data_IF_728966409767
#
_entry.id   IF_728966409767
#
_cell.length_a   1.000
_cell.length_b   1.000
_cell.length_c   1.000
_cell.angle_alpha   90.00
_cell.angle_beta   90.00
_cell.angle_gamma   90.00
#
_symmetry.space_group_name_H-M   'P 1'
#
loop_
_entity.id
_entity.type
_entity.pdbx_description
1 polymer ?
#
# COMPACT_ATOMS: atom_id res chain seq x y z
N UNK A 1 -16.29 29.89 4.46
CA UNK A 1 -15.29 29.54 4.27
C UNK A 1 -15.45 29.09 4.05
N UNK A 2 -15.28 28.93 4.41
CA UNK A 2 -14.76 28.26 3.61
C UNK A 2 -14.45 27.75 3.62
N UNK A 3 -14.44 28.12 3.17
CA UNK A 3 -14.18 27.17 2.72
C UNK A 3 -13.17 26.91 2.84
N UNK A 4 -13.38 26.50 2.93
CA UNK A 4 -12.55 25.48 2.61
C UNK A 4 -12.20 25.37 2.23
N UNK A 5 -12.15 25.62 2.03
CA UNK A 5 -11.56 25.06 1.51
C UNK A 5 -11.44 25.03 1.54
N UNK A 6 -11.13 24.43 1.34
CA UNK A 6 -10.58 24.41 0.75
C UNK A 6 -9.95 23.56 0.68
N UNK A 7 -9.85 23.72 1.05
CA UNK A 7 -8.78 23.81 0.35
C UNK A 7 -8.95 22.89 0.71
N UNK A 8 -9.05 23.65 1.07
CA UNK A 8 -8.50 22.97 1.40
C UNK A 8 -8.91 22.18 1.47
N UNK A 9 -8.68 22.32 1.63
CA UNK A 9 -8.57 21.05 1.20
C UNK A 9 -8.21 20.62 0.66
N UNK A 10 -8.34 20.40 0.52
CA UNK A 10 -8.06 19.26 0.35
C UNK A 10 -7.29 19.36 -0.41
N UNK A 11 -7.09 19.06 -0.76
CA UNK A 11 -7.45 18.42 -0.86
C UNK A 11 -6.84 17.06 -0.60
N UNK A 12 -7.32 17.42 0.07
CA UNK A 12 -6.96 16.53 0.17
C UNK A 12 -8.04 15.88 -0.16
N UNK A 13 -8.92 16.28 -0.13
CA UNK A 13 -9.71 15.63 -0.52
C UNK A 13 -9.62 14.79 -1.67
N UNK A 14 -8.95 14.98 -2.12
CA UNK A 14 -8.55 13.93 -2.90
C UNK A 14 -7.84 13.32 -2.22
N UNK A 15 -8.65 12.84 -0.79
CA UNK A 15 -8.00 11.32 -0.37
C UNK A 15 -8.55 10.29 -1.74
N UNK A 16 -7.11 9.18 -1.37
CA UNK A 16 -7.57 8.20 -2.07
C UNK A 16 -8.85 7.27 -1.26
N UNK A 17 -10.03 6.98 -1.76
CA UNK A 17 -11.07 6.09 -1.21
C UNK A 17 -10.31 4.87 0.08
N UNK A 18 -8.96 4.33 -0.27
CA UNK A 18 -9.14 3.74 0.46
C UNK A 18 -8.58 4.28 1.58
N UNK A 19 -7.83 5.11 1.81
CA UNK A 19 -6.91 5.95 2.95
C UNK A 19 -8.31 6.67 3.59
N UNK A 20 -9.21 6.28 3.10
CA UNK A 20 -10.62 7.29 4.37
C UNK A 20 -11.18 5.87 4.72
N UNK A 21 -11.26 4.49 4.25
CA UNK A 21 -12.08 3.86 4.49
C UNK A 21 -11.29 2.77 5.46
N UNK A 22 -10.79 2.85 5.82
CA UNK A 22 -9.71 1.61 5.99
C UNK A 22 -8.71 2.12 7.53
N UNK A 23 -8.32 1.11 8.25
CA UNK A 23 -7.26 2.20 9.29
C UNK A 23 -6.42 1.47 8.55
N UNK A 24 -5.48 2.16 9.00
CA UNK A 24 -3.80 2.36 8.52
C UNK A 24 -3.00 1.48 9.51
N UNK A 25 -1.96 0.61 9.41
CA UNK A 25 -1.04 0.65 10.30
C UNK A 25 -0.10 0.85 9.63
N UNK A 26 0.77 2.29 10.62
CA UNK A 26 2.43 2.24 10.09
C UNK A 26 3.16 1.25 10.39
N UNK A 27 4.05 1.18 9.30
CA UNK A 27 5.13 0.08 9.72
C UNK A 27 6.67 0.73 9.47
N UNK A 28 7.05 -0.66 9.52
CA UNK A 28 8.63 -0.40 8.79
C UNK A 28 9.23 -1.99 8.21
N UNK A 29 8.41 -2.43 7.56
CA UNK A 29 8.53 -3.85 7.06
C UNK A 29 9.28 -3.65 5.42
N UNK A 30 9.64 -5.09 5.05
CA UNK A 30 10.04 -5.24 3.72
C UNK A 30 8.69 -5.32 2.96
N UNK A 31 9.30 -5.09 1.74
CA UNK A 31 8.09 -5.19 0.57
C UNK A 31 8.99 -6.20 -0.26
N UNK A 32 8.66 -7.46 -1.45
CA UNK A 32 9.53 -7.41 -2.84
C UNK A 32 8.67 -7.13 -3.36
N UNK A 33 8.96 -6.52 -4.70
CA UNK A 33 7.61 -6.57 -5.80
C UNK A 33 8.20 -7.23 -7.32
N UNK A 34 7.57 -7.92 -7.89
CA UNK A 34 7.65 -8.11 -8.96
C UNK A 34 6.85 -8.12 -10.07
N UNK A 35 7.47 -7.96 -11.27
CA UNK A 35 6.30 -7.01 -12.40
C UNK A 35 6.72 -8.46 -13.75
N UNK A 36 6.66 -7.67 -14.96
CA UNK A 36 6.48 -8.63 -16.44
C UNK A 36 8.19 -8.15 -16.94
N UNK A 37 9.12 -9.06 -17.49
CA UNK A 37 10.31 -8.76 -18.32
C UNK A 37 11.51 -9.20 -16.73
N UNK A 38 11.13 -9.47 -15.99
CA UNK A 38 11.99 -10.09 -15.05
C UNK A 38 11.89 -8.51 -14.21
N UNK A 39 11.44 -7.72 -14.27
CA UNK A 39 11.90 -6.53 -13.24
C UNK A 39 10.92 -6.46 -11.41
N UNK A 40 11.86 -6.66 -10.76
CA UNK A 40 11.60 -6.83 -9.55
C UNK A 40 12.63 -5.80 -8.25
N UNK A 41 12.12 -5.50 -7.45
CA UNK A 41 13.02 -4.57 -6.60
C UNK A 41 12.41 -4.84 -5.16
N UNK A 42 12.65 -4.06 -4.92
CA UNK A 42 12.50 -4.40 -2.53
C UNK A 42 12.16 -2.69 -2.44
N UNK A 43 11.05 -2.91 -1.17
CA UNK A 43 10.89 -1.45 -0.61
C UNK A 43 10.50 -1.54 0.98
N UNK A 44 10.47 -0.57 1.36
CA UNK A 44 10.48 -0.67 2.65
C UNK A 44 8.55 -0.04 3.06
N UNK A 45 7.53 -1.44 3.34
CA UNK A 45 6.53 -0.40 3.44
C UNK A 45 6.19 0.35 4.75
N UNK A 46 5.70 1.48 4.55
CA UNK A 46 5.94 2.62 5.53
C UNK A 46 4.31 2.73 6.40
N UNK A 47 3.00 2.60 5.58
CA UNK A 47 2.08 2.22 6.22
C UNK A 47 1.15 1.05 4.78
N UNK A 48 0.04 0.18 5.99
CA UNK A 48 -0.53 -0.58 4.96
C UNK A 48 -2.02 -0.61 5.43
N UNK A 49 -3.01 -0.84 4.70
CA UNK A 49 -4.40 -1.28 4.93
C UNK A 49 -5.09 -2.61 4.11
N UNK A 50 -6.46 -2.41 4.22
CA UNK A 50 -6.95 -2.95 3.44
C UNK A 50 -6.58 -3.45 1.89
N UNK A 51 -6.65 -2.04 1.59
CA UNK A 51 -6.62 -1.79 0.09
C UNK A 51 -5.46 -1.58 -0.97
N UNK A 52 -4.47 -1.36 0.27
CA UNK A 52 -3.23 -0.77 -0.37
C UNK A 52 -2.11 -0.45 0.60
N UNK A 53 -1.44 -0.28 -0.17
CA UNK A 53 -0.05 0.74 1.11
C UNK A 53 0.76 1.68 0.72
N UNK A 54 1.48 2.27 1.09
CA UNK A 54 2.54 3.13 0.71
C UNK A 54 3.74 2.76 1.68
N UNK A 55 4.93 2.68 0.05
CA UNK A 55 6.08 1.84 0.20
C UNK A 55 7.05 3.00 -0.37
N UNK A 56 8.63 3.41 0.20
CA UNK A 56 9.74 3.75 -0.18
C UNK A 56 10.65 2.40 -1.24
N UNK A 57 11.48 3.37 -1.72
CA UNK A 57 12.31 1.86 -2.56
C UNK A 57 13.39 2.98 -3.36
N UNK A 58 14.55 2.26 -3.75
CA UNK A 58 15.70 3.06 -4.18
C UNK A 58 15.23 2.61 -5.98
N UNK A 59 14.27 1.42 -5.87
CA UNK A 59 14.68 0.93 -7.38
C UNK A 59 13.15 1.68 -7.95
N UNK A 60 13.24 2.75 -8.94
CA UNK A 60 12.11 3.67 -10.09
C UNK A 60 10.94 2.47 -10.10
N UNK A 61 9.35 3.22 -9.74
CA UNK A 61 8.37 3.33 -10.14
C UNK A 61 7.69 3.39 -11.31
N UNK A 62 6.79 3.38 -11.88
CA UNK A 62 6.17 4.82 -12.88
C UNK A 62 4.43 4.36 -12.37
N UNK A 63 4.14 5.54 -12.65
CA UNK A 63 2.21 5.10 -11.98
C UNK A 63 1.34 4.44 -13.25
N UNK A 64 0.90 3.23 -13.00
CA UNK A 64 0.24 2.18 -13.86
C UNK A 64 0.98 1.05 -13.59
N UNK A 65 2.17 0.95 -13.28
CA UNK A 65 3.00 -0.18 -13.37
C UNK A 65 2.16 -1.45 -12.35
N UNK A 66 2.29 -2.46 -12.79
CA UNK A 66 1.05 -3.72 -11.96
C UNK A 66 2.02 -4.50 -11.80
N UNK A 67 2.11 -4.83 -10.36
CA UNK A 67 3.13 -5.79 -9.54
C UNK A 67 2.46 -6.51 -8.73
N UNK A 68 3.41 -7.84 -8.35
CA UNK A 68 2.78 -8.67 -7.25
C UNK A 68 3.57 -8.61 -6.37
N UNK A 69 3.07 -8.58 -5.22
CA UNK A 69 3.79 -8.29 -4.06
C UNK A 69 3.63 -9.34 -2.88
N UNK A 70 5.00 -8.97 -2.35
CA UNK A 70 5.25 -10.22 -1.13
C UNK A 70 5.77 -9.51 0.64
N UNK A 71 4.85 -9.00 1.07
CA UNK A 71 5.00 -8.16 1.99
C UNK A 71 5.48 -8.97 3.48
N UNK A 72 6.45 -8.74 4.15
CA UNK A 72 6.66 -9.21 5.26
C UNK A 72 6.02 -8.92 6.20
N UNK A 73 5.36 -9.51 7.01
CA UNK A 73 4.34 -8.87 8.80
C UNK A 73 4.76 -9.08 9.62
N UNK A 74 4.25 -8.73 10.77
CA UNK A 74 4.92 -8.78 12.03
C UNK A 74 4.53 -10.04 12.76
N UNK A 75 3.92 -10.84 12.08
CA UNK A 75 3.52 -12.09 12.83
C UNK A 75 4.46 -13.31 12.05
N UNK A 76 5.36 -12.87 11.17
CA UNK A 76 6.88 -13.69 10.89
C UNK A 76 6.55 -14.94 10.21
N UNK A 77 4.98 -15.10 9.93
CA UNK A 77 5.23 -16.84 9.41
C UNK A 77 5.33 -16.87 8.08
N UNK A 78 4.58 -16.20 7.09
CA UNK A 78 5.27 -16.05 5.85
C UNK A 78 4.84 -14.93 5.05
N UNK A 79 5.52 -14.80 4.17
CA UNK A 79 4.88 -13.45 3.67
C UNK A 79 3.50 -12.97 3.47
N UNK A 80 3.08 -12.14 3.20
CA UNK A 80 1.66 -11.92 2.69
C UNK A 80 1.43 -11.41 1.29
N UNK A 81 1.01 -12.16 0.71
CA UNK A 81 0.91 -12.12 -0.90
C UNK A 81 0.06 -11.53 -1.71
N UNK A 82 0.14 -10.75 -2.64
CA UNK A 82 -0.69 -9.84 -3.52
C UNK A 82 -0.70 -9.76 -4.66
N UNK A 83 -1.30 -10.64 -5.24
CA UNK A 83 -1.43 -10.93 -7.07
C UNK A 83 -1.20 -10.13 -7.74
N UNK A 84 -2.05 -9.08 -7.39
CA UNK A 84 -1.83 -7.87 -7.95
C UNK A 84 -2.55 -6.67 -7.32
N UNK A 85 -1.17 -5.93 -7.94
CA UNK A 85 -1.24 -4.12 -7.12
C UNK A 85 -0.53 -3.41 -8.47
N UNK A 86 -0.96 -1.73 -8.16
CA UNK A 86 -0.84 -0.92 -9.14
C UNK A 86 -0.64 -0.15 -8.45
N UNK A 87 0.71 0.80 -8.94
CA UNK A 87 1.10 2.06 -8.67
C UNK A 87 -0.08 2.77 -8.77
N UNK A 88 -0.35 3.69 -7.99
CA UNK A 88 -1.06 4.97 -8.49
C UNK A 88 -0.44 6.51 -8.46
N UNK A 89 0.52 6.69 -7.35
CA UNK A 89 0.99 7.68 -7.33
C UNK A 89 2.82 7.25 -6.88
N UNK A 90 3.53 8.34 -7.35
CA UNK A 90 4.80 8.05 -7.35
C UNK A 90 5.35 9.93 -7.06
N UNK A 91 6.17 9.67 -5.59
CA UNK A 91 6.42 11.20 -5.31
C UNK A 91 7.61 10.73 -4.85
N UNK A 92 9.03 11.05 -5.95
CA UNK A 92 10.39 10.92 -5.17
C UNK A 92 10.39 9.12 -4.98
N UNK A 93 11.04 8.42 -3.93
CA UNK A 93 11.61 7.31 -3.66
C UNK A 93 9.80 6.62 -3.37
N UNK A 94 9.34 7.63 -2.89
CA UNK A 94 7.37 7.18 -2.00
C UNK A 94 6.64 6.94 -3.44
N UNK A 95 5.95 5.44 -3.18
CA UNK A 95 4.77 5.37 -4.07
C UNK A 95 3.84 5.10 -3.30
N UNK A 96 2.83 4.96 -3.76
CA UNK A 96 1.26 4.30 -3.32
C UNK A 96 0.78 3.22 -4.19
N UNK A 97 0.80 1.86 -3.54
CA UNK A 97 -0.13 0.91 -4.39
C UNK A 97 -1.95 0.55 -3.83
N UNK A 98 -2.01 -0.06 -4.83
CA UNK A 98 -3.23 -0.35 -4.56
C UNK A 98 -3.58 -1.74 -4.90
N UNK A 99 -4.15 -2.38 -3.90
CA UNK A 99 -4.26 -3.71 -4.38
C UNK A 99 -5.33 -4.17 -5.01
N UNK A 100 -5.11 -4.50 -6.06
CA UNK A 100 -6.61 -5.07 -6.67
C UNK A 100 -7.04 -6.62 -6.82
N UNK A 101 -6.15 -7.46 -6.31
CA UNK A 101 -6.38 -8.33 -6.37
C UNK A 101 -5.69 -9.06 -5.26
N UNK A 102 -6.49 -9.66 -4.64
CA UNK A 102 -5.76 -10.25 -3.30
C UNK A 102 -6.64 -11.73 -2.77
N UNK A 103 -6.23 -12.81 -2.42
CA UNK A 103 -6.92 -13.84 -2.57
C UNK A 103 -7.68 -13.81 -0.97
N UNK A 104 -8.95 -14.56 -0.80
CA UNK A 104 -9.65 -14.24 0.52
C UNK A 104 -8.97 -14.47 1.71
N UNK A 105 -8.04 -15.46 1.30
CA UNK A 105 -7.26 -15.71 3.06
C UNK A 105 -6.17 -14.63 3.24
N UNK A 106 -5.64 -14.66 2.38
CA UNK A 106 -4.43 -12.91 2.51
C UNK A 106 -5.25 -11.92 3.16
N UNK A 107 -6.58 -11.76 2.37
CA UNK A 107 -7.35 -10.51 3.09
C UNK A 107 -7.62 -10.68 4.16
N UNK A 108 -7.85 -11.82 4.77
CA UNK A 108 -8.61 -12.22 6.02
C UNK A 108 -7.19 -11.77 6.80
N UNK A 109 -6.25 -12.38 6.47
CA UNK A 109 -4.92 -11.96 7.48
C UNK A 109 -4.16 -11.15 7.43
N UNK A 110 -4.87 -10.44 6.54
CA UNK A 110 -4.64 -8.77 7.10
C UNK A 110 -5.37 -8.38 7.65
N UNK A 111 -6.75 -8.17 7.66
CA UNK A 111 -7.82 -7.24 7.82
C UNK A 111 -7.46 -8.03 9.76
N UNK A 112 -7.20 -9.09 9.80
CA UNK A 112 -7.16 -9.73 11.09
C UNK A 112 -6.08 -8.77 11.58
N UNK A 113 -4.66 -8.82 11.03
CA UNK A 113 -3.77 -8.08 11.70
C UNK A 113 -3.95 -6.50 12.01
N UNK A 114 -4.64 -6.06 10.70
CA UNK A 114 -4.85 -4.47 11.20
C UNK A 114 -6.20 -4.05 12.63
N UNK A 115 -7.05 -5.21 13.01
CA UNK A 115 -8.03 -5.43 13.51
C UNK A 115 -7.06 -5.11 15.28
N UNK A 116 -5.83 -5.67 15.06
CA UNK A 116 -5.34 -5.88 16.68
C UNK A 116 -4.32 -4.54 16.78
N UNK A 117 -4.23 -3.71 16.08
CA UNK A 117 -3.93 -2.34 16.27
C UNK A 117 -4.54 -1.47 17.02
N UNK A 118 -4.10 -1.17 18.28
CA UNK A 118 -4.54 0.02 18.91
C UNK A 118 -4.50 1.04 18.24
N UNK A 119 -5.57 1.98 18.18
CA UNK A 119 -4.61 3.30 17.77
C UNK A 119 -5.24 4.32 19.05
#
# INVERSE_FOLDING_TARGET
MSKMTPDQMPPKENLQPFERRGRRLSMNRRLFFFGEDDFEGEATVLDISTNGCKATSHTEVAVGLKLKLSVFLQDQQWPLRIDHAVVRWVEGQCFGLEFTGIRPAQRERLRTMLMKVKT
#
